data_IF_375095200794
#
_entry.id   IF_375095200794
#
_cell.length_a   1.000
_cell.length_b   1.000
_cell.length_c   1.000
_cell.angle_alpha   90.00
_cell.angle_beta   90.00
_cell.angle_gamma   90.00
#
_symmetry.space_group_name_H-M   'P 1'
#
loop_
_entity.id
_entity.type
_entity.pdbx_description
1 polymer ?
#
# COMPACT_ATOMS: atom_id res chain seq x y z
N UNK A 1 -40.25 74.14 -20.06
CA UNK A 1 -40.37 73.34 -18.78
C UNK A 1 -39.08 72.74 -18.64
N UNK A 2 -38.25 73.07 -17.93
CA UNK A 2 -36.98 72.51 -17.58
C UNK A 2 -36.70 71.66 -16.82
N UNK A 3 -36.60 70.10 -16.94
CA UNK A 3 -36.98 68.89 -15.97
C UNK A 3 -34.88 69.40 -15.35
N UNK A 4 -35.69 69.21 -13.68
CA UNK A 4 -33.89 69.38 -12.77
C UNK A 4 -33.92 67.70 -12.40
N UNK A 5 -32.60 67.72 -13.51
CA UNK A 5 -32.02 65.88 -13.39
C UNK A 5 -31.43 66.18 -11.94
N UNK A 6 -31.69 65.42 -11.04
CA UNK A 6 -31.47 65.11 -8.99
C UNK A 6 -30.14 64.25 -9.16
N UNK A 7 -29.34 64.67 -9.03
CA UNK A 7 -27.90 63.97 -9.08
C UNK A 7 -27.96 63.17 -7.59
N UNK A 8 -28.49 61.94 -7.64
CA UNK A 8 -28.26 60.75 -6.84
C UNK A 8 -27.02 60.69 -6.73
N UNK A 9 -25.93 60.83 -5.68
CA UNK A 9 -24.56 60.40 -5.37
C UNK A 9 -23.85 59.90 -4.18
N UNK A 10 -24.96 59.38 -3.65
CA UNK A 10 -24.52 58.51 -2.13
C UNK A 10 -24.94 57.10 -2.13
N UNK A 11 -26.06 57.23 -2.55
CA UNK A 11 -26.70 55.40 -2.21
C UNK A 11 -25.83 54.83 -3.21
N UNK A 12 -25.56 55.15 -4.57
CA UNK A 12 -25.63 54.11 -5.38
C UNK A 12 -24.47 53.39 -5.08
N UNK A 13 -23.20 54.00 -5.00
CA UNK A 13 -21.89 53.89 -4.17
C UNK A 13 -21.22 53.14 -2.88
N UNK A 14 -22.50 53.68 -2.60
CA UNK A 14 -22.27 52.51 -1.30
C UNK A 14 -23.22 50.94 -1.42
N UNK A 15 -24.40 51.31 -1.95
CA UNK A 15 -24.73 49.68 -2.67
C UNK A 15 -23.62 49.05 -3.13
N UNK A 16 -22.96 49.67 -4.23
CA UNK A 16 -22.31 48.94 -5.14
C UNK A 16 -21.01 48.06 -4.48
N UNK A 17 -20.43 49.10 -3.36
CA UNK A 17 -19.59 48.42 -2.60
C UNK A 17 -19.85 47.57 -1.63
N UNK A 18 -20.96 47.48 -1.22
CA UNK A 18 -21.22 46.06 -0.23
C UNK A 18 -21.73 45.40 -1.38
N UNK A 19 -22.40 45.05 -2.76
CA UNK A 19 -22.61 44.30 -3.19
C UNK A 19 -21.27 43.59 -3.72
N UNK A 20 -20.22 44.35 -4.08
CA UNK A 20 -19.29 43.80 -4.78
C UNK A 20 -18.03 43.05 -3.24
N UNK A 21 -17.99 43.79 -2.25
CA UNK A 21 -17.19 43.15 -0.79
C UNK A 21 -18.37 41.87 -0.78
N UNK A 22 -19.10 41.31 -0.82
CA UNK A 22 -20.35 40.25 -0.60
C UNK A 22 -19.95 39.25 -1.45
N UNK A 23 -20.12 39.85 -2.74
CA UNK A 23 -19.36 38.99 -3.78
C UNK A 23 -17.54 38.14 -3.87
N UNK A 24 -17.18 39.39 -3.28
CA UNK A 24 -15.49 38.94 -3.13
C UNK A 24 -15.67 37.64 -1.92
N UNK A 25 -16.36 38.11 -1.04
CA UNK A 25 -16.34 36.95 0.59
C UNK A 25 -16.83 35.88 -0.47
N UNK A 26 -17.89 35.69 -0.89
CA UNK A 26 -18.51 34.26 -1.38
C UNK A 26 -17.50 33.49 -2.14
N UNK A 27 -16.84 34.67 -3.06
CA UNK A 27 -15.85 34.09 -4.42
C UNK A 27 -14.49 33.40 -3.19
N UNK A 28 -14.07 34.16 -2.34
CA UNK A 28 -13.23 33.53 -1.40
C UNK A 28 -13.16 32.22 -0.76
N UNK A 29 -14.40 32.20 -0.38
CA UNK A 29 -15.34 31.09 0.70
C UNK A 29 -15.18 29.83 -0.63
N UNK A 30 -15.61 29.82 -1.85
CA UNK A 30 -15.58 28.93 -2.73
C UNK A 30 -14.47 28.57 -3.11
N UNK A 31 -13.47 29.10 -3.20
CA UNK A 31 -11.97 29.30 -3.36
C UNK A 31 -11.42 28.24 -2.68
N UNK A 32 -11.26 28.57 -1.43
CA UNK A 32 -11.08 28.07 -0.56
C UNK A 32 -11.72 26.23 -0.58
N UNK A 33 -12.86 26.16 -0.80
CA UNK A 33 -13.70 24.71 -0.16
C UNK A 33 -13.14 23.78 -1.68
N UNK A 34 -13.16 24.44 -2.85
CA UNK A 34 -12.73 23.88 -3.70
C UNK A 34 -10.98 23.18 -3.89
N UNK A 35 -10.32 24.04 -2.89
CA UNK A 35 -8.46 23.75 -2.80
C UNK A 35 -8.67 22.26 -2.13
N UNK A 36 -9.67 22.13 -0.81
CA UNK A 36 -9.85 21.54 0.02
C UNK A 36 -10.79 20.14 -1.03
N UNK A 37 -11.29 20.53 -1.49
CA UNK A 37 -11.94 19.37 -2.35
C UNK A 37 -11.27 18.75 -3.21
N UNK A 38 -10.32 19.53 -3.77
CA UNK A 38 -9.00 18.56 -4.86
C UNK A 38 -7.90 17.93 -3.74
N UNK A 39 -7.62 18.37 -2.52
CA UNK A 39 -6.87 17.59 -1.69
C UNK A 39 -7.68 16.53 -1.40
N UNK A 40 -8.69 16.25 -1.08
CA UNK A 40 -9.61 15.19 -0.76
C UNK A 40 -9.80 14.21 -2.05
N UNK A 41 -9.65 14.59 -3.31
CA UNK A 41 -9.62 13.45 -4.16
C UNK A 41 -8.33 12.96 -4.19
N UNK A 42 -7.23 14.12 -4.30
CA UNK A 42 -6.25 13.46 -4.56
C UNK A 42 -5.67 12.31 -3.41
N UNK A 43 -5.90 12.34 -2.34
CA UNK A 43 -6.40 11.46 -1.28
C UNK A 43 -6.75 10.48 -1.48
N UNK A 44 -7.76 10.43 -1.79
CA UNK A 44 -8.31 8.88 -2.02
C UNK A 44 -7.98 8.48 -3.33
N UNK A 45 -7.44 8.90 -4.02
CA UNK A 45 -6.80 8.44 -5.46
C UNK A 45 -5.73 8.00 -5.30
N UNK A 46 -5.03 8.21 -4.48
CA UNK A 46 -3.36 7.57 -3.59
C UNK A 46 -4.06 6.37 -2.83
N UNK A 47 -5.13 6.35 -1.93
CA UNK A 47 -5.32 5.48 -1.29
C UNK A 47 -5.83 4.10 -1.99
N UNK A 48 -6.31 4.65 -2.95
CA UNK A 48 -7.08 3.41 -3.73
C UNK A 48 -5.73 3.04 -4.69
N UNK A 49 -4.81 4.10 -5.11
CA UNK A 49 -3.42 3.11 -5.57
C UNK A 49 -3.06 2.23 -4.98
N UNK A 50 -2.95 3.03 -3.53
CA UNK A 50 -1.93 1.74 -2.23
C UNK A 50 -2.38 0.30 -2.06
N UNK A 51 -4.29 0.22 -2.05
CA UNK A 51 -5.11 -0.93 -2.19
C UNK A 51 -4.88 -1.93 -3.45
N UNK A 52 -4.28 -0.88 -4.79
CA UNK A 52 -4.16 -2.07 -5.94
C UNK A 52 -2.55 -2.12 -6.08
N UNK A 53 -1.84 -1.75 -5.40
CA UNK A 53 -0.18 -2.00 -5.05
C UNK A 53 -0.55 -3.37 -4.46
N UNK A 54 -0.63 -3.37 -3.15
CA UNK A 54 -0.80 -4.65 -2.15
C UNK A 54 -1.58 -5.60 -3.27
N UNK A 55 -2.44 -6.04 -3.79
CA UNK A 55 -2.94 -6.90 -4.47
C UNK A 55 -2.21 -7.05 -5.73
N UNK A 56 -1.79 -6.68 -6.13
CA UNK A 56 -0.63 -6.54 -7.73
C UNK A 56 0.56 -7.57 -7.34
N UNK A 57 1.13 -6.68 -6.23
CA UNK A 57 2.05 -7.89 -5.67
C UNK A 57 1.92 -9.25 -5.92
N UNK A 58 0.82 -9.01 -4.78
CA UNK A 58 0.62 -10.65 -4.61
C UNK A 58 -0.12 -11.44 -6.06
N UNK A 59 -0.28 -10.67 -6.67
CA UNK A 59 -0.65 -11.64 -7.70
C UNK A 59 0.19 -11.59 -8.78
N UNK A 60 1.22 -10.94 -9.04
CA UNK A 60 2.73 -10.93 -9.82
C UNK A 60 2.69 -12.41 -8.98
N UNK A 61 3.29 -12.44 -7.56
CA UNK A 61 3.57 -13.73 -6.85
C UNK A 61 3.40 -14.80 -7.01
N UNK A 62 2.21 -14.80 -7.09
CA UNK A 62 1.33 -16.21 -7.63
C UNK A 62 1.72 -16.38 -9.21
N UNK A 63 1.76 -15.48 -9.85
CA UNK A 63 2.30 -15.61 -11.56
C UNK A 63 3.18 -16.35 -11.26
N UNK A 64 4.40 -15.96 -10.82
CA UNK A 64 5.77 -16.42 -11.10
C UNK A 64 5.92 -17.48 -10.32
N UNK A 65 5.59 -17.62 -9.10
CA UNK A 65 5.17 -19.11 -8.27
C UNK A 65 4.42 -20.31 -8.98
N UNK A 66 3.52 -19.66 -10.25
CA UNK A 66 2.68 -20.76 -10.67
C UNK A 66 3.90 -21.27 -12.28
N UNK A 67 4.61 -20.39 -12.74
CA UNK A 67 5.13 -20.90 -13.74
C UNK A 67 6.64 -21.60 -12.96
N UNK A 68 6.97 -21.08 -11.88
CA UNK A 68 8.10 -21.65 -11.39
C UNK A 68 7.32 -23.32 -11.15
N UNK A 69 6.25 -23.66 -10.79
CA UNK A 69 5.66 -25.05 -10.78
C UNK A 69 5.83 -25.70 -11.82
N UNK A 70 5.57 -24.66 -12.78
CA UNK A 70 5.26 -25.70 -14.48
C UNK A 70 6.64 -26.03 -14.72
N UNK A 71 7.96 -25.58 -14.65
CA UNK A 71 9.30 -25.27 -15.25
C UNK A 71 9.77 -26.14 -14.25
N UNK A 72 9.45 -26.20 -12.68
CA UNK A 72 10.57 -27.22 -11.79
C UNK A 72 10.27 -28.13 -11.35
N UNK A 73 11.27 -28.66 -11.13
CA UNK A 73 11.00 -30.24 -10.71
C UNK A 73 9.98 -30.35 -9.17
N UNK A 74 10.60 -31.59 -8.24
CA UNK A 74 10.15 -31.97 -7.26
C UNK A 74 10.84 -30.97 -5.80
N UNK A 75 11.61 -29.92 -6.31
CA UNK A 75 12.37 -29.17 -4.59
C UNK A 75 12.88 -27.84 -5.83
N UNK A 76 12.05 -26.91 -4.59
CA UNK A 76 12.36 -25.53 -4.69
C UNK A 76 13.87 -25.13 -4.24
N UNK A 77 14.67 -24.31 -4.51
CA UNK A 77 16.14 -23.99 -4.19
C UNK A 77 16.45 -22.25 -4.93
N UNK A 78 17.67 -21.95 -3.79
CA UNK A 78 17.67 -20.38 -3.97
C UNK A 78 18.31 -20.16 -5.35
N UNK A 79 18.12 -19.66 -6.31
CA UNK A 79 18.19 -19.10 -7.22
C UNK A 79 17.81 -19.61 -8.67
N UNK A 80 16.34 -19.79 -8.20
CA UNK A 80 15.64 -20.32 -9.69
C UNK A 80 15.11 -18.45 -9.40
N UNK A 81 14.02 -18.63 -10.52
CA UNK A 81 13.44 -17.25 -11.20
C UNK A 81 12.45 -16.77 -9.86
N UNK A 82 11.87 -17.22 -9.05
CA UNK A 82 11.18 -16.52 -8.14
C UNK A 82 12.21 -16.26 -6.63
N UNK A 83 13.45 -16.83 -6.74
CA UNK A 83 14.41 -16.24 -5.67
C UNK A 83 15.09 -15.05 -5.84
N UNK A 84 14.83 -14.36 -7.16
CA UNK A 84 15.83 -13.13 -7.43
C UNK A 84 15.29 -12.08 -7.39
N UNK A 85 16.00 -11.07 -7.06
CA UNK A 85 15.20 -9.53 -6.24
C UNK A 85 14.95 -8.87 -7.50
N UNK A 86 13.15 -8.47 -7.48
CA UNK A 86 12.45 -7.92 -8.26
C UNK A 86 12.58 -6.96 -8.23
N UNK A 87 13.78 -5.90 -9.63
CA UNK A 87 14.37 -4.90 -10.21
C UNK A 87 12.76 -4.21 -10.09
N UNK A 88 13.16 -2.67 -10.30
CA UNK A 88 11.83 -1.68 -9.97
C UNK A 88 11.03 -1.97 -11.53
N UNK A 89 9.70 -2.42 -11.55
CA UNK A 89 9.31 -3.19 -13.26
C UNK A 89 8.24 -2.55 -13.27
N UNK A 90 7.54 -2.42 -14.39
CA UNK A 90 6.14 -1.86 -14.65
C UNK A 90 4.98 -2.99 -14.22
N UNK A 91 4.12 -3.32 -13.44
CA UNK A 91 3.29 -4.25 -13.26
C UNK A 91 2.90 -4.60 -14.47
N UNK A 92 2.27 -3.39 -15.31
CA UNK A 92 1.93 -4.26 -17.09
C UNK A 92 3.05 -4.98 -17.56
N UNK A 93 4.12 -5.10 -17.33
CA UNK A 93 5.12 -5.95 -18.18
C UNK A 93 4.90 -7.61 -17.55
N UNK A 94 4.36 -7.59 -16.15
CA UNK A 94 3.72 -8.91 -16.07
C UNK A 94 2.91 -9.20 -16.48
N UNK A 95 1.48 -8.44 -16.94
CA UNK A 95 0.25 -8.70 -17.51
C UNK A 95 -0.36 -8.46 -18.71
N UNK A 96 0.49 -9.01 -19.95
CA UNK A 96 0.48 -8.49 -20.85
C UNK A 96 -0.72 -8.99 -21.93
N UNK A 97 -1.35 -9.87 -21.49
CA UNK A 97 -2.72 -10.67 -21.70
C UNK A 97 -3.97 -10.18 -20.77
N UNK A 98 -4.12 -9.09 -20.05
CA UNK A 98 -4.50 -8.68 -19.05
C UNK A 98 -5.40 -7.17 -19.72
N UNK A 99 -6.35 -6.33 -19.77
CA UNK A 99 -6.78 -5.27 -19.82
C UNK A 99 -6.77 -4.18 -18.13
N UNK A 100 -5.47 -3.91 -17.86
CA UNK A 100 -5.30 -3.23 -16.89
C UNK A 100 -6.44 -1.84 -17.14
N UNK A 101 -6.16 -1.29 -15.32
CA UNK A 101 -6.74 -0.13 -15.22
C UNK A 101 -5.43 1.04 -15.46
N UNK A 102 -5.96 2.28 -16.01
CA UNK A 102 -4.96 3.11 -16.10
C UNK A 102 -3.77 3.38 -14.77
N UNK A 103 -4.57 3.60 -13.69
CA UNK A 103 -4.25 3.49 -12.28
C UNK A 103 -3.54 2.39 -12.46
N UNK A 104 -3.18 1.32 -12.85
CA UNK A 104 -2.06 0.19 -12.53
C UNK A 104 -1.27 0.26 -13.56
N UNK A 105 -1.84 0.22 -14.85
CA UNK A 105 -0.59 0.49 -15.56
C UNK A 105 0.42 1.04 -15.72
N UNK A 106 0.74 2.01 -14.87
CA UNK A 106 2.00 2.69 -15.00
C UNK A 106 2.16 2.76 -13.77
N UNK A 107 1.92 1.55 -12.72
CA UNK A 107 2.76 1.91 -11.68
C UNK A 107 3.84 0.82 -11.50
N UNK A 108 4.61 1.01 -10.76
CA UNK A 108 5.99 0.18 -10.75
C UNK A 108 5.78 -0.51 -9.10
N UNK A 109 6.49 -1.73 -9.28
CA UNK A 109 6.26 -2.58 -8.00
C UNK A 109 8.19 -2.94 -8.19
N UNK A 110 9.04 -3.57 -6.89
CA UNK A 110 10.00 -3.66 -6.54
C UNK A 110 9.76 -4.12 -4.99
N UNK A 111 10.14 -5.59 -4.90
CA UNK A 111 10.21 -6.58 -4.36
C UNK A 111 11.17 -8.02 -4.24
N UNK A 112 10.75 -9.14 -3.15
CA UNK A 112 11.81 -10.00 -3.53
C UNK A 112 10.84 -11.17 -2.42
N UNK A 113 11.17 -12.28 -3.76
CA UNK A 113 10.28 -13.65 -2.40
C UNK A 113 10.85 -14.18 -1.74
N UNK A 114 10.68 -14.81 0.00
CA UNK A 114 11.58 -15.60 0.46
C UNK A 114 10.68 -16.56 0.92
N UNK A 115 11.34 -17.97 0.71
CA UNK A 115 10.89 -19.04 1.34
C UNK A 115 10.58 -18.95 2.86
N UNK A 116 9.52 -19.35 3.13
CA UNK A 116 9.06 -19.42 4.25
C UNK A 116 9.79 -20.33 5.58
N UNK A 117 9.83 -21.14 4.32
CA UNK A 117 10.27 -22.67 5.01
C UNK A 117 12.01 -22.60 5.35
N UNK A 118 12.21 -21.51 4.96
CA UNK A 118 14.10 -21.38 5.17
C UNK A 118 14.42 -21.11 6.85
N UNK A 119 13.15 -21.04 7.28
CA UNK A 119 13.21 -20.47 9.23
C UNK A 119 12.90 -21.74 9.84
N UNK A 120 13.43 -21.64 10.79
CA UNK A 120 13.16 -22.85 12.23
C UNK A 120 11.43 -22.14 12.39
N UNK A 121 10.29 -23.47 12.33
CA UNK A 121 8.86 -22.96 12.36
C UNK A 121 8.38 -23.02 14.14
N UNK A 122 7.84 -22.21 14.34
CA UNK A 122 7.88 -22.22 15.68
C UNK A 122 6.60 -23.47 16.45
N UNK A 123 5.66 -23.75 15.30
CA UNK A 123 5.12 -24.94 15.32
C UNK A 123 5.33 -25.63 16.00
N UNK A 124 6.79 -26.22 15.35
CA UNK A 124 7.41 -27.62 15.70
C UNK A 124 7.97 -27.64 17.40
N UNK A 125 7.45 -26.43 17.53
CA UNK A 125 7.71 -26.64 19.49
C UNK A 125 6.47 -27.31 20.07
N UNK A 126 5.92 -27.91 19.60
CA UNK A 126 3.99 -28.62 20.39
C UNK A 126 3.98 -29.83 18.93
N UNK A 127 3.90 -31.03 19.72
CA UNK A 127 3.34 -32.06 19.41
C UNK A 127 1.78 -31.47 17.96
N UNK A 128 1.91 -32.66 17.02
CA UNK A 128 1.14 -32.50 15.98
C UNK A 128 -0.61 -32.10 16.31
N UNK A 129 -0.79 -32.87 17.49
CA UNK A 129 -2.18 -32.39 18.53
C UNK A 129 -2.15 -30.97 18.88
N UNK A 130 -0.97 -30.67 18.77
CA UNK A 130 -1.08 -29.11 19.74
C UNK A 130 -1.31 -28.87 21.28
N UNK A 131 -1.41 -29.98 21.69
CA UNK A 131 -1.64 -30.41 23.12
C UNK A 131 -0.67 -30.34 24.08
N UNK A 132 0.70 -31.33 23.37
CA UNK A 132 2.32 -31.65 23.96
C UNK A 132 2.90 -30.43 23.60
N UNK A 133 3.96 -30.41 24.44
CA UNK A 133 5.48 -30.26 23.80
C UNK A 133 6.11 -31.12 22.86
N UNK A 134 6.48 -30.61 22.11
CA UNK A 134 7.45 -31.89 21.28
C UNK A 134 9.19 -31.29 21.98
N UNK A 135 9.35 -32.55 22.78
CA UNK A 135 10.88 -32.82 22.93
C UNK A 135 11.86 -32.23 21.86
N UNK A 136 11.96 -32.86 20.80
CA UNK A 136 12.87 -32.55 19.68
C UNK A 136 12.45 -31.18 18.84
N UNK A 137 11.55 -30.71 18.68
CA UNK A 137 11.18 -29.55 18.58
C UNK A 137 12.01 -28.42 19.95
N UNK A 138 11.87 -28.32 20.88
CA UNK A 138 12.36 -27.80 22.32
C UNK A 138 13.95 -27.90 22.23
N UNK A 139 14.45 -28.74 21.76
CA UNK A 139 15.98 -29.24 21.62
C UNK A 139 16.63 -28.43 20.52
N UNK A 140 15.46 -28.40 18.94
CA UNK A 140 16.25 -27.38 18.24
C UNK A 140 16.35 -26.62 18.53
N UNK A 141 15.36 -25.83 18.85
CA UNK A 141 15.36 -24.57 18.98
C UNK A 141 15.93 -23.76 20.09
N UNK A 142 16.28 -24.77 21.37
CA UNK A 142 17.69 -24.47 22.31
C UNK A 142 19.33 -24.22 22.02
N UNK A 143 19.21 -25.21 20.43
CA UNK A 143 20.40 -25.03 19.88
C UNK A 143 20.22 -23.75 19.08
N UNK A 144 19.02 -23.47 18.15
CA UNK A 144 19.25 -22.06 17.23
C UNK A 144 19.33 -21.18 18.65
N UNK A 145 18.86 -20.49 19.58
CA UNK A 145 19.28 -19.88 20.25
C UNK A 145 20.72 -19.58 20.99
N UNK A 146 21.28 -20.84 21.09
CA UNK A 146 23.08 -20.63 21.32
C UNK A 146 23.55 -20.20 20.11
N UNK A 147 23.48 -20.56 18.77
CA UNK A 147 23.63 -20.44 17.92
C UNK A 147 23.76 -18.92 17.57
N UNK A 148 22.47 -18.56 17.83
CA UNK A 148 21.98 -16.97 18.01
C UNK A 148 22.90 -16.26 19.10
N UNK A 149 23.61 -17.06 19.98
CA UNK A 149 24.52 -15.88 21.37
C UNK A 149 23.70 -15.81 22.30
N UNK A 150 22.22 -16.42 22.23
CA UNK A 150 21.32 -16.23 23.37
C UNK A 150 21.14 -17.60 24.07
N UNK A 151 20.78 -17.29 25.42
CA UNK A 151 20.80 -18.26 26.44
C UNK A 151 19.72 -19.26 25.78
N UNK A 152 20.37 -20.55 25.46
CA UNK A 152 19.33 -22.04 25.64
C UNK A 152 18.21 -22.29 26.19
N UNK A 153 18.57 -21.75 27.66
CA UNK A 153 17.61 -22.16 28.59
C UNK A 153 16.33 -21.67 28.43
N UNK A 154 16.01 -19.95 27.77
CA UNK A 154 14.97 -19.85 27.06
C UNK A 154 13.75 -20.79 26.20
N UNK A 155 14.48 -21.51 25.83
CA UNK A 155 13.20 -22.39 24.96
C UNK A 155 12.49 -23.22 25.54
N UNK A 156 12.89 -23.49 27.07
CA UNK A 156 11.88 -24.20 27.88
C UNK A 156 10.36 -23.15 28.06
N UNK A 157 11.04 -22.14 28.65
CA UNK A 157 9.70 -20.79 29.27
C UNK A 157 8.99 -20.22 27.94
N UNK A 158 9.71 -20.31 26.87
CA UNK A 158 8.91 -19.56 25.43
C UNK A 158 8.70 -20.55 24.11
N UNK A 159 8.28 -22.31 25.03
CA UNK A 159 7.54 -22.55 24.33
C UNK A 159 6.06 -23.09 24.81
#
# INVERSE_FOLDING_TARGET
MNRLFKKERGSATITALIVVSISTLIISGLMWRQEVQVRQLEHRRLQQQAVWIERSAIDLARVVLREDLRNSGVADFIGEPWSLPLAQSRVADFFKSTDLPYEIENMTIRGQLIDAQSRFNLRNLLSNDGQQLNSVGILIYSRLLNVLGLDGQLANPTA
#
